data_IF_756683995739
#
_entry.id   IF_756683995739
#
_cell.length_a   1.000
_cell.length_b   1.000
_cell.length_c   1.000
_cell.angle_alpha   90.00
_cell.angle_beta   90.00
_cell.angle_gamma   90.00
#
_symmetry.space_group_name_H-M   'P 1'
#
loop_
_entity.id
_entity.type
_entity.pdbx_description
1 polymer ?
#
# COMPACT_ATOMS: atom_id res chain seq x y z
N UNK A 1 -8.07 -7.85 -5.34
CA UNK A 1 -6.52 -7.84 -5.26
C UNK A 1 -6.21 -9.09 -6.78
N UNK A 2 -4.32 -8.97 -6.32
CA UNK A 2 -3.66 -9.54 -7.69
C UNK A 2 -2.44 -10.09 -6.73
N UNK A 3 -2.61 -11.60 -7.44
CA UNK A 3 -1.49 -12.21 -6.63
C UNK A 3 -0.97 -12.44 -8.07
N UNK A 4 0.78 -12.14 -7.75
CA UNK A 4 1.70 -12.69 -8.04
C UNK A 4 2.23 -13.71 -8.70
N UNK A 5 1.91 -14.39 -10.33
CA UNK A 5 2.73 -15.62 -10.23
C UNK A 5 3.96 -15.62 -11.28
N UNK A 6 5.20 -14.52 -10.92
CA UNK A 6 6.11 -14.37 -11.09
C UNK A 6 7.07 -14.89 -10.46
N UNK A 7 8.49 -15.62 -10.85
CA UNK A 7 8.94 -16.37 -9.89
C UNK A 7 10.23 -16.14 -10.53
N UNK A 8 10.98 -15.11 -10.66
CA UNK A 8 11.76 -14.80 -11.53
C UNK A 8 13.06 -13.58 -10.02
N UNK A 9 12.97 -14.18 -9.08
CA UNK A 9 13.66 -13.44 -7.68
C UNK A 9 13.39 -11.94 -7.66
N UNK A 10 12.27 -11.25 -8.31
CA UNK A 10 12.41 -9.81 -8.20
C UNK A 10 11.18 -9.57 -7.07
N UNK A 11 11.08 -8.17 -6.48
CA UNK A 11 10.00 -8.02 -6.12
C UNK A 11 8.37 -8.19 -5.95
N UNK A 12 8.31 -8.47 -6.94
CA UNK A 12 6.77 -9.13 -7.73
C UNK A 12 6.53 -10.60 -7.55
N UNK A 13 8.15 -11.49 -6.89
CA UNK A 13 8.24 -12.55 -7.03
C UNK A 13 7.19 -13.00 -5.37
N UNK A 14 5.95 -13.86 -5.59
CA UNK A 14 4.89 -14.34 -4.43
C UNK A 14 4.58 -12.81 -3.82
N UNK A 15 4.04 -12.04 -4.92
CA UNK A 15 3.57 -10.37 -3.91
C UNK A 15 2.05 -10.69 -4.22
N UNK A 16 1.46 -10.43 -3.39
CA UNK A 16 0.45 -9.86 -3.22
C UNK A 16 -0.07 -8.31 -3.64
N UNK A 17 -0.79 -8.21 -4.22
CA UNK A 17 -0.86 -6.54 -4.64
C UNK A 17 -2.43 -6.01 -4.60
N UNK A 18 -2.63 -5.19 -3.82
CA UNK A 18 -4.06 -4.26 -3.93
C UNK A 18 -3.83 -2.87 -4.97
N UNK A 19 -5.26 -2.93 -5.43
CA UNK A 19 -5.27 -2.10 -6.47
C UNK A 19 -5.96 -0.86 -5.53
N UNK A 20 -5.20 0.33 -5.93
CA UNK A 20 -6.11 1.41 -5.00
C UNK A 20 -6.59 2.55 -6.02
N UNK A 21 -6.20 2.65 -7.03
CA UNK A 21 -6.86 3.24 -8.05
C UNK A 21 -6.64 2.54 -9.72
N UNK A 22 -7.62 2.70 -10.59
CA UNK A 22 -8.03 2.07 -11.51
C UNK A 22 -9.17 2.73 -12.28
N UNK A 23 -8.41 3.32 -13.28
CA UNK A 23 -9.39 4.07 -14.53
C UNK A 23 -9.02 3.67 -15.89
N UNK A 24 -9.12 4.62 -16.68
CA UNK A 24 -9.38 4.60 -18.03
C UNK A 24 -7.15 4.98 -18.24
N UNK A 25 -6.74 5.78 -17.50
CA UNK A 25 -5.25 6.07 -17.62
C UNK A 25 -4.36 5.42 -17.23
N UNK A 26 -4.93 4.08 -16.18
CA UNK A 26 -3.91 3.63 -16.07
C UNK A 26 -4.51 2.49 -14.58
N UNK A 27 -3.53 2.23 -13.85
CA UNK A 27 -3.75 1.82 -12.29
C UNK A 27 -2.46 2.20 -11.10
N UNK A 28 -2.77 2.05 -10.08
CA UNK A 28 -2.09 2.22 -9.16
C UNK A 28 -2.08 1.23 -8.42
N UNK A 29 -1.20 0.18 -7.64
CA UNK A 29 -1.26 -0.54 -6.81
C UNK A 29 -0.13 -0.79 -6.12
N UNK A 30 -0.22 -1.28 -4.52
CA UNK A 30 0.60 -1.60 -3.40
C UNK A 30 0.66 -3.05 -3.13
N UNK A 31 2.01 -3.38 -3.31
CA UNK A 31 2.09 -4.79 -2.76
C UNK A 31 2.12 -4.86 -1.27
N UNK A 32 1.11 -5.72 -0.75
CA UNK A 32 0.92 -5.64 0.91
C UNK A 32 1.60 -6.50 1.88
N UNK A 33 2.41 -7.76 1.03
CA UNK A 33 3.06 -8.95 1.82
C UNK A 33 4.58 -8.86 2.06
N UNK A 34 5.59 -7.88 1.68
CA UNK A 34 6.35 -7.48 1.43
C UNK A 34 7.21 -6.83 2.39
N UNK A 35 7.95 -6.56 3.42
CA UNK A 35 8.31 -6.07 4.65
C UNK A 35 9.22 -5.31 3.84
N UNK A 36 9.43 -4.13 4.33
CA UNK A 36 10.50 -3.05 3.50
C UNK A 36 12.05 -3.33 4.56
N UNK A 37 11.61 -4.29 5.78
CA UNK A 37 12.94 -4.24 6.55
C UNK A 37 13.21 -2.82 7.43
N UNK A 38 12.74 -2.32 7.41
CA UNK A 38 12.54 -1.46 8.61
C UNK A 38 11.35 -0.50 9.20
N UNK A 39 11.30 0.03 10.34
CA UNK A 39 10.31 0.72 11.22
C UNK A 39 10.00 2.08 10.98
N UNK A 40 9.18 3.08 11.14
CA UNK A 40 8.66 3.94 10.81
C UNK A 40 9.85 4.95 11.79
N UNK A 41 10.14 4.37 13.06
CA UNK A 41 10.93 5.05 14.07
C UNK A 41 12.40 4.79 14.00
N UNK A 42 12.59 4.28 12.72
CA UNK A 42 14.49 3.89 11.89
C UNK A 42 14.58 5.13 11.43
N UNK A 43 13.33 5.62 10.35
CA UNK A 43 13.71 6.97 9.62
C UNK A 43 13.89 8.58 10.48
N UNK A 44 14.96 9.24 10.11
CA UNK A 44 15.26 10.39 11.02
C UNK A 44 13.91 11.21 11.44
N UNK A 45 12.80 11.52 10.21
CA UNK A 45 11.88 12.80 10.58
C UNK A 45 11.07 11.92 12.00
N UNK A 46 10.69 10.64 11.91
CA UNK A 46 9.75 9.80 12.56
C UNK A 46 10.56 9.20 14.09
N UNK A 47 11.95 9.73 14.33
CA UNK A 47 12.50 8.98 15.58
C UNK A 47 11.53 8.78 16.93
N UNK A 48 10.83 10.30 17.09
CA UNK A 48 10.10 9.71 18.42
C UNK A 48 8.98 9.12 17.78
N UNK A 49 8.54 8.58 16.72
CA UNK A 49 7.08 7.59 17.06
C UNK A 49 7.79 6.43 17.22
N UNK A 50 6.48 5.97 17.53
CA UNK A 50 6.47 4.21 17.43
C UNK A 50 6.97 3.83 16.50
N UNK A 51 7.48 1.97 17.05
CA UNK A 51 8.17 1.38 16.06
C UNK A 51 6.43 1.11 15.02
N UNK A 52 6.61 1.28 13.90
CA UNK A 52 5.36 1.05 13.01
C UNK A 52 6.13 0.34 12.03
N UNK A 53 5.84 -1.10 11.47
CA UNK A 53 6.20 -1.71 9.95
C UNK A 53 6.02 -0.76 8.68
N UNK A 54 6.93 -0.78 7.85
CA UNK A 54 7.22 -0.44 6.89
C UNK A 54 7.14 -1.67 5.66
N UNK A 55 6.56 -1.94 4.82
CA UNK A 55 5.94 -2.54 3.79
C UNK A 55 6.64 -1.70 2.39
N UNK A 56 7.09 -3.02 2.16
CA UNK A 56 8.05 -2.00 0.37
C UNK A 56 6.43 -2.24 -0.49
N UNK A 57 5.77 -1.22 -0.70
CA UNK A 57 4.75 -0.93 -2.07
C UNK A 57 4.84 -1.18 -3.28
N UNK A 58 6.35 -1.10 -3.60
CA UNK A 58 7.00 -1.14 -5.11
C UNK A 58 7.74 -0.13 -5.36
N UNK A 59 8.29 -0.36 -6.66
CA UNK A 59 9.59 0.44 -7.22
C UNK A 59 9.11 1.49 -7.80
N UNK A 60 8.22 2.54 -7.67
CA UNK A 60 7.99 3.99 -8.30
C UNK A 60 7.99 4.42 -6.78
N UNK A 61 8.45 5.79 -6.94
CA UNK A 61 8.73 6.93 -5.64
C UNK A 61 9.45 6.31 -4.38
N UNK A 62 10.00 4.87 -4.60
CA UNK A 62 10.65 4.04 -3.85
C UNK A 62 11.32 4.75 -2.08
N UNK A 63 11.31 6.18 -2.45
CA UNK A 63 11.95 7.12 -1.33
C UNK A 63 11.06 7.61 -0.49
N UNK A 64 9.60 7.81 -1.04
CA UNK A 64 8.52 8.23 -0.22
C UNK A 64 7.69 7.27 0.61
N UNK A 65 6.75 7.77 1.22
CA UNK A 65 5.85 7.06 2.27
C UNK A 65 4.35 6.95 1.60
N UNK A 66 3.75 5.82 1.58
CA UNK A 66 2.24 5.89 1.43
C UNK A 66 1.33 5.47 2.16
N UNK A 67 0.42 5.70 2.79
CA UNK A 67 -0.81 4.57 3.35
C UNK A 67 -1.86 4.15 2.73
N UNK A 68 -2.59 3.16 3.26
CA UNK A 68 -3.48 2.49 3.10
C UNK A 68 -4.36 2.75 4.75
N UNK A 69 -5.37 3.10 5.21
CA UNK A 69 -6.18 3.04 6.23
C UNK A 69 -7.75 3.19 5.90
N UNK A 70 -8.58 2.70 6.81
CA UNK A 70 -9.84 2.49 7.14
C UNK A 70 -10.21 3.58 8.36
N UNK A 71 -9.67 4.64 8.56
CA UNK A 71 -10.40 5.49 9.76
C UNK A 71 -10.61 6.69 8.80
N UNK A 72 -11.51 7.37 7.85
CA UNK A 72 -11.54 8.24 7.30
C UNK A 72 -12.07 9.34 8.59
N UNK A 73 -12.54 9.24 10.19
CA UNK A 73 -13.02 9.88 11.27
C UNK A 73 -11.69 10.69 11.75
N UNK A 74 -10.71 9.62 11.47
CA UNK A 74 -9.80 10.54 12.06
C UNK A 74 -7.95 10.82 10.93
N UNK A 75 -8.27 10.82 9.29
CA UNK A 75 -7.13 10.84 8.42
C UNK A 75 -8.28 12.02 7.36
N UNK A 76 -8.55 12.78 6.94
CA UNK A 76 -8.74 13.52 5.92
C UNK A 76 -8.12 13.55 4.56
N UNK A 77 -8.96 13.83 3.82
CA UNK A 77 -8.83 13.95 2.52
C UNK A 77 -8.29 12.39 1.67
N UNK A 78 -8.47 11.38 1.96
CA UNK A 78 -8.09 10.00 1.40
C UNK A 78 -8.94 9.83 0.29
N UNK A 79 -8.70 8.82 -0.39
CA UNK A 79 -9.50 8.46 -1.62
C UNK A 79 -9.84 7.17 -1.20
N UNK A 80 -11.03 7.07 -2.12
CA UNK A 80 -11.97 5.36 -1.66
C UNK A 80 -11.00 4.53 -2.76
N UNK A 81 -10.55 3.19 -2.00
CA UNK A 81 -9.67 2.14 -2.31
C UNK A 81 -10.51 1.43 -2.41
N UNK A 82 -12.04 1.29 -2.20
CA UNK A 82 -13.08 0.27 -2.35
C UNK A 82 -12.65 -0.80 -0.93
N UNK A 83 -13.30 -1.58 -0.54
CA UNK A 83 -13.40 -2.65 0.51
C UNK A 83 -13.52 -1.97 1.92
N UNK A 84 -13.52 -0.43 1.78
CA UNK A 84 -14.10 0.40 3.15
C UNK A 84 -12.48 0.62 3.64
N UNK A 85 -11.72 0.78 2.55
CA UNK A 85 -10.42 1.16 2.74
C UNK A 85 -10.17 2.72 1.66
N UNK A 86 -9.54 3.45 2.42
CA UNK A 86 -9.27 4.55 1.86
C UNK A 86 -7.71 4.68 1.38
N UNK A 87 -7.00 5.52 0.18
CA UNK A 87 -6.04 5.84 -0.20
C UNK A 87 -5.09 6.83 0.52
N UNK A 88 -4.29 6.80 0.76
CA UNK A 88 -3.74 8.24 1.18
C UNK A 88 -4.24 9.25 2.24
N UNK A 89 -4.13 10.22 1.77
CA UNK A 89 -5.23 11.30 3.32
C UNK A 89 -4.06 12.33 3.39
N UNK A 90 -4.61 13.70 4.27
CA UNK A 90 -3.23 14.74 4.94
C UNK A 90 -2.56 13.40 5.77
N UNK A 91 -1.28 13.48 5.56
CA UNK A 91 -0.27 12.60 5.96
C UNK A 91 -0.18 13.16 7.75
N UNK A 92 -0.16 14.49 8.10
CA UNK A 92 -0.28 14.88 9.44
C UNK A 92 -0.80 14.17 9.95
N UNK A 93 -2.13 13.82 10.20
CA UNK A 93 -3.42 13.25 10.48
C UNK A 93 -3.06 11.92 11.06
N UNK A 94 -2.50 11.40 9.75
CA UNK A 94 -2.18 9.84 10.27
C UNK A 94 -0.63 10.31 11.10
N UNK A 95 0.15 10.59 11.30
CA UNK A 95 2.01 10.74 11.92
C UNK A 95 1.16 10.97 13.27
N UNK A 96 -0.09 12.00 13.36
CA UNK A 96 -0.68 12.44 14.90
C UNK A 96 -1.30 11.23 15.62
N UNK A 97 -2.14 10.27 14.64
CA UNK A 97 -2.76 9.71 15.35
C UNK A 97 -2.02 8.11 15.71
N UNK A 98 -0.99 7.72 14.83
CA UNK A 98 0.21 6.88 15.66
C UNK A 98 0.81 7.42 16.57
N UNK A 99 0.91 8.77 16.85
CA UNK A 99 2.13 8.85 17.81
C UNK A 99 1.24 9.33 19.15
N UNK A 100 -0.45 9.69 19.16
CA UNK A 100 -0.97 9.09 20.11
C UNK A 100 -1.80 7.82 20.71
N UNK A 101 -1.44 7.11 19.92
CA UNK A 101 -2.25 5.73 20.31
C UNK A 101 -3.51 5.65 19.85
N UNK A 102 -4.07 7.12 18.78
CA UNK A 102 -5.37 6.62 17.99
C UNK A 102 -5.59 5.59 17.53
N UNK A 103 -4.77 5.47 16.61
CA UNK A 103 -4.43 4.78 15.36
C UNK A 103 -3.84 3.33 15.49
N UNK A 104 -3.89 2.11 14.85
CA UNK A 104 -3.25 0.84 15.50
C UNK A 104 -2.44 0.44 14.16
N UNK A 105 -1.77 -0.64 14.20
CA UNK A 105 -1.52 -1.04 12.91
C UNK A 105 -2.77 -2.35 11.97
N UNK A 106 -3.95 -2.35 12.69
CA UNK A 106 -4.78 -2.75 11.95
C UNK A 106 -5.90 -1.74 11.43
N UNK A 107 -5.19 -0.44 11.67
CA UNK A 107 -5.80 0.98 11.19
C UNK A 107 -5.35 1.49 9.87
N UNK A 108 -3.93 1.22 9.92
CA UNK A 108 -2.94 2.29 9.04
C UNK A 108 -1.93 1.31 8.65
N UNK A 109 -1.98 0.99 7.19
CA UNK A 109 -0.70 0.43 6.64
C UNK A 109 0.40 1.26 5.85
N UNK A 110 1.40 1.16 6.16
CA UNK A 110 2.57 2.53 5.61
C UNK A 110 3.45 1.60 4.66
N UNK A 111 3.34 2.14 3.46
CA UNK A 111 4.31 1.52 2.00
C UNK A 111 5.57 2.56 1.78
N UNK A 112 6.29 1.92 1.33
CA UNK A 112 7.85 2.47 0.86
C UNK A 112 7.58 2.67 -0.64
N UNK A 113 6.98 3.55 -1.17
CA UNK A 113 6.72 3.01 -2.96
C UNK A 113 5.18 2.39 -3.29
N UNK A 114 5.20 2.42 -4.47
CA UNK A 114 3.98 2.02 -4.91
C UNK A 114 4.44 1.30 -6.30
N UNK A 115 3.13 0.09 -7.02
CA UNK A 115 3.26 0.05 -8.42
C UNK A 115 2.26 1.06 -9.20
N UNK A 116 2.75 1.26 -10.70
CA UNK A 116 1.91 2.11 -11.40
C UNK A 116 1.80 1.25 -12.94
N UNK A 117 0.85 1.64 -13.70
CA UNK A 117 0.79 1.06 -14.99
C UNK A 117 0.12 2.12 -15.40
N UNK A 118 0.74 2.31 -17.05
CA UNK A 118 0.31 3.06 -18.30
C UNK A 118 -1.33 2.06 -18.26
N UNK A 119 -2.22 3.02 -19.36
CA UNK A 119 -3.30 2.60 -19.76
C UNK A 119 -2.95 1.00 -20.67
N UNK A 120 -3.85 0.35 -20.57
CA UNK A 120 -3.46 -0.71 -21.06
C UNK A 120 -2.70 -2.15 -20.81
N UNK A 121 -1.53 -1.94 -19.85
CA UNK A 121 -0.37 -2.79 -19.52
C UNK A 121 -0.45 -3.30 -18.43
N UNK A 122 -1.59 -3.05 -17.35
CA UNK A 122 -1.90 -4.15 -16.40
C UNK A 122 -2.78 -5.30 -17.03
N UNK A 123 -3.68 -4.65 -18.03
CA UNK A 123 -4.62 -5.94 -18.59
C UNK A 123 -3.52 -6.92 -19.62
N UNK A 124 -2.94 -5.97 -19.89
CA UNK A 124 -1.56 -6.95 -21.16
C UNK A 124 -1.10 -8.46 -20.00
N UNK A 125 -0.43 -7.39 -18.64
CA UNK A 125 -0.04 -8.45 -17.79
C UNK A 125 -1.10 -9.49 -17.28
N UNK A 126 -2.45 -9.24 -16.79
CA UNK A 126 -3.12 -10.54 -16.48
C UNK A 126 -3.46 -11.18 -17.66
N UNK A 127 -3.72 -10.55 -19.12
CA UNK A 127 -4.16 -11.79 -20.09
C UNK A 127 -2.49 -12.37 -20.21
N UNK A 128 -1.19 -12.23 -20.13
CA UNK A 128 -0.07 -12.86 -20.21
C UNK A 128 0.07 -13.79 -19.20
N UNK A 129 -0.22 -14.28 -17.98
CA UNK A 129 -0.63 -14.90 -16.40
C UNK A 129 0.28 -14.17 -16.05
N UNK A 130 0.90 -13.01 -15.76
CA UNK A 130 1.76 -12.33 -15.04
C UNK A 130 1.03 -12.50 -13.45
N UNK A 131 -0.22 -12.11 -13.12
CA UNK A 131 -1.13 -11.79 -12.61
C UNK A 131 -2.43 -12.57 -12.19
N UNK A 132 -2.91 -12.82 -11.42
CA UNK A 132 -4.68 -13.50 -10.70
C UNK A 132 -5.12 -12.84 -10.24
N UNK A 133 -6.53 -12.78 -10.68
CA UNK A 133 -7.06 -11.50 -9.93
C UNK A 133 -7.85 -12.70 -8.98
N UNK A 134 -7.94 -11.84 -7.91
CA UNK A 134 -8.98 -12.75 -6.39
C UNK A 134 -9.37 -11.45 -5.63
N UNK A 135 -10.30 -11.76 -4.92
CA UNK A 135 -10.62 -10.75 -4.12
C UNK A 135 -10.05 -10.71 -2.98
N UNK A 136 -10.17 -9.72 -2.12
CA UNK A 136 -9.67 -9.04 -1.21
C UNK A 136 -10.58 -8.58 -0.05
N UNK A 137 -9.67 -8.89 0.92
CA UNK A 137 -10.77 -7.89 2.31
C UNK A 137 -9.13 -7.41 3.32
N UNK A 138 -10.16 -6.95 4.32
CA UNK A 138 -9.41 -5.75 4.88
C UNK A 138 -8.48 -6.49 5.95
N UNK A 139 -8.69 -7.72 6.33
CA UNK A 139 -7.82 -8.87 7.16
C UNK A 139 -6.88 -9.71 6.45
N UNK A 140 -7.13 -9.80 5.10
CA UNK A 140 -5.60 -10.04 4.09
C UNK A 140 -4.67 -8.64 4.10
N UNK A 141 -5.47 -7.45 4.20
CA UNK A 141 -4.66 -6.23 3.71
C UNK A 141 -3.66 -6.04 4.89
N UNK A 142 -4.43 -6.25 6.08
CA UNK A 142 -3.85 -5.68 7.33
C UNK A 142 -3.48 -7.06 8.22
#
# INVERSE_FOLDING_TARGET
MLTSLQHDGSIFDDALLYLVAYDESGAVGVIVNKPYGRALNELHEFRHSPSWPLYNGGPVAHEELFFLHRRPDLIADGASAGDGLQWGGRFSDAVRGINNGALTTADVKLFVGYCGWDAGDLEAEVASGAWQLSEANGNTIF
#
